data_IF_876656480697
#
_entry.id   IF_876656480697
#
_cell.length_a   1.000
_cell.length_b   1.000
_cell.length_c   1.000
_cell.angle_alpha   90.00
_cell.angle_beta   90.00
_cell.angle_gamma   90.00
#
_symmetry.space_group_name_H-M   'P 1'
#
loop_
_entity.id
_entity.type
_entity.pdbx_description
1 polymer ?
#
# COMPACT_ATOMS: atom_id res chain seq x y z
N UNK A 1 -1.97 -0.04 21.44
CA UNK A 1 -3.20 0.62 21.06
C UNK A 1 -4.12 0.41 22.56
N UNK A 2 -3.44 -0.55 23.65
CA UNK A 2 -4.15 -0.17 25.19
C UNK A 2 -3.52 1.33 25.65
N UNK A 3 -2.64 1.83 25.49
CA UNK A 3 -1.60 3.09 25.94
C UNK A 3 -2.13 4.25 25.49
N UNK A 4 -2.99 3.65 24.34
CA UNK A 4 -3.30 5.31 23.65
C UNK A 4 -5.00 5.19 23.93
N UNK A 5 -5.85 4.38 24.41
CA UNK A 5 -7.64 4.14 24.59
C UNK A 5 -8.24 3.50 23.23
N UNK A 6 -7.17 3.04 22.25
CA UNK A 6 -7.77 2.62 21.34
C UNK A 6 -8.25 1.06 20.93
N UNK A 7 -8.32 0.61 22.12
CA UNK A 7 -8.44 -0.66 22.01
C UNK A 7 -9.82 -1.03 22.52
N UNK A 8 -10.77 -0.48 22.57
CA UNK A 8 -12.19 -0.11 23.05
C UNK A 8 -12.97 -0.83 22.06
N UNK A 9 -13.97 -2.24 22.16
CA UNK A 9 -14.96 -2.73 21.49
C UNK A 9 -14.66 -3.55 20.18
N UNK A 10 -13.15 -4.04 20.06
CA UNK A 10 -13.26 -4.69 19.16
C UNK A 10 -13.00 -4.19 17.57
N UNK A 11 -13.26 -2.64 17.44
CA UNK A 11 -12.65 -2.58 16.33
C UNK A 11 -11.49 -2.32 15.74
N UNK A 12 -10.40 -3.08 16.10
CA UNK A 12 -9.03 -3.27 15.91
C UNK A 12 -8.65 -4.35 15.52
N UNK A 13 -8.09 -5.30 14.86
CA UNK A 13 -7.14 -6.44 14.72
C UNK A 13 -6.08 -6.52 14.37
N UNK A 14 -5.37 -7.07 14.79
CA UNK A 14 -3.72 -7.22 14.87
C UNK A 14 -3.47 -8.88 14.66
N UNK A 15 -3.19 -9.01 13.39
CA UNK A 15 -2.68 -10.10 12.96
C UNK A 15 -1.31 -10.07 12.78
N UNK A 16 -0.87 -11.30 13.21
CA UNK A 16 0.54 -11.91 13.02
C UNK A 16 0.84 -12.68 12.22
N UNK A 17 0.95 -12.55 10.23
CA UNK A 17 0.88 -13.26 9.76
C UNK A 17 2.00 -13.34 8.63
N UNK A 18 2.37 -14.36 7.46
CA UNK A 18 3.10 -13.87 6.45
C UNK A 18 1.90 -12.92 5.43
N UNK A 19 2.21 -11.77 5.10
CA UNK A 19 1.30 -10.35 4.19
C UNK A 19 1.16 -11.16 3.13
N UNK A 20 2.40 -12.05 2.37
CA UNK A 20 2.02 -12.37 0.97
C UNK A 20 0.99 -14.11 0.97
N UNK A 21 1.24 -14.48 2.27
CA UNK A 21 0.20 -15.66 2.48
C UNK A 21 -1.33 -14.96 2.83
N UNK A 22 -0.91 -14.04 3.29
CA UNK A 22 -2.78 -13.43 3.81
C UNK A 22 -3.27 -12.79 2.31
N UNK A 23 -2.61 -12.28 1.44
CA UNK A 23 -2.88 -11.36 0.59
C UNK A 23 -3.43 -12.47 -1.04
N UNK A 24 -2.29 -13.83 -1.20
CA UNK A 24 -2.71 -14.93 -1.84
C UNK A 24 -4.17 -15.42 -1.77
N UNK A 25 -4.53 -15.52 -0.16
CA UNK A 25 -5.58 -16.44 0.08
C UNK A 25 -6.97 -15.30 -0.21
N UNK A 26 -6.50 -14.05 -0.24
CA UNK A 26 -7.87 -13.38 -0.46
C UNK A 26 -8.61 -13.07 0.61
N UNK A 27 -9.65 -12.15 0.03
CA UNK A 27 -10.72 -11.79 1.29
C UNK A 27 -11.71 -12.66 1.49
N UNK A 28 -11.72 -12.54 2.91
CA UNK A 28 -12.65 -13.08 3.32
C UNK A 28 -14.03 -13.05 2.59
N UNK A 29 -15.24 -13.08 2.54
CA UNK A 29 -16.50 -12.73 2.22
C UNK A 29 -16.91 -11.48 2.78
N UNK A 30 -17.19 -10.48 2.01
CA UNK A 30 -17.45 -9.25 2.94
C UNK A 30 -16.22 -7.98 3.54
N UNK A 31 -15.07 -8.77 3.59
CA UNK A 31 -14.33 -7.92 3.60
C UNK A 31 -13.58 -6.94 2.53
N UNK A 32 -14.06 -5.94 2.57
CA UNK A 32 -13.49 -4.93 1.97
C UNK A 32 -12.70 -3.60 2.07
N UNK A 33 -12.00 -2.99 2.30
CA UNK A 33 -11.36 -1.75 3.11
C UNK A 33 -11.41 -0.73 1.53
N UNK A 34 -11.71 0.70 2.90
CA UNK A 34 -11.83 1.90 1.83
C UNK A 34 -10.27 2.59 1.60
N UNK A 35 -9.37 2.25 2.87
CA UNK A 35 -7.58 2.62 2.70
C UNK A 35 -7.23 1.06 3.17
N UNK A 36 -5.75 1.08 2.62
CA UNK A 36 -4.64 0.04 2.31
C UNK A 36 -3.57 0.78 2.45
N UNK A 37 -2.69 0.42 3.18
CA UNK A 37 -1.62 1.40 3.44
C UNK A 37 -0.72 -0.15 3.54
N UNK A 38 0.48 0.12 2.02
CA UNK A 38 1.47 -0.88 1.50
C UNK A 38 2.50 -0.09 1.79
N UNK A 39 2.88 -0.46 3.18
CA UNK A 39 4.76 0.11 3.27
C UNK A 39 5.71 -1.13 3.18
N UNK A 40 6.29 -2.11 2.34
CA UNK A 40 6.72 -3.08 2.48
C UNK A 40 8.67 -3.21 2.29
N UNK A 41 9.47 -3.58 3.52
CA UNK A 41 10.49 -3.73 3.12
C UNK A 41 11.12 -3.56 2.03
N UNK A 42 12.47 -2.77 1.81
CA UNK A 42 13.38 -2.42 -0.12
C UNK A 42 13.43 -4.25 -0.36
N UNK A 43 13.92 -5.02 0.78
CA UNK A 43 14.23 -6.54 0.86
C UNK A 43 14.13 -7.18 2.02
N UNK A 44 13.18 -8.49 2.03
CA UNK A 44 13.21 -9.64 3.26
C UNK A 44 13.60 -11.32 2.45
N UNK A 45 14.22 -11.47 3.26
CA UNK A 45 14.37 -13.07 3.31
C UNK A 45 14.32 -13.78 4.43
N UNK A 46 13.38 -13.59 5.77
CA UNK A 46 13.06 -14.01 6.51
C UNK A 46 12.75 -15.62 6.51
N UNK A 47 13.34 -16.13 7.37
CA UNK A 47 12.69 -17.58 7.46
C UNK A 47 11.67 -18.17 7.15
N UNK A 48 10.85 -16.95 7.86
CA UNK A 48 9.05 -17.34 8.26
C UNK A 48 7.86 -17.18 6.56
N UNK A 49 8.94 -16.91 5.69
CA UNK A 49 7.86 -16.45 4.03
C UNK A 49 7.96 -17.94 4.03
N UNK A 50 6.73 -18.01 2.86
CA UNK A 50 6.80 -19.51 2.26
C UNK A 50 7.69 -18.91 0.79
N UNK A 51 7.80 -17.64 0.65
CA UNK A 51 9.10 -17.63 -0.82
C UNK A 51 10.52 -17.40 -0.04
N UNK A 52 11.44 -18.00 -0.56
CA UNK A 52 12.61 -17.53 -0.48
C UNK A 52 13.18 -15.65 -0.10
N UNK A 53 12.55 -15.28 -0.83
CA UNK A 53 13.52 -13.95 -0.72
C UNK A 53 11.83 -13.20 -1.52
N UNK A 54 11.80 -11.77 -0.70
CA UNK A 54 11.06 -10.69 -1.44
C UNK A 54 12.22 -9.48 -1.67
N UNK A 55 12.22 -8.99 -2.78
CA UNK A 55 12.60 -7.54 -3.28
C UNK A 55 11.42 -6.63 -3.95
N UNK A 56 11.21 -5.44 -3.17
CA UNK A 56 9.82 -4.43 -3.59
C UNK A 56 10.31 -4.00 -5.45
N UNK A 57 11.47 -4.37 -5.71
CA UNK A 57 11.81 -4.08 -7.42
C UNK A 57 11.32 -4.99 -8.00
N UNK A 58 11.24 -5.98 -7.84
CA UNK A 58 10.85 -7.45 -8.72
C UNK A 58 9.11 -7.61 -8.24
N UNK A 59 8.74 -7.59 -6.71
CA UNK A 59 7.75 -8.21 -6.35
C UNK A 59 6.18 -7.07 -6.36
N UNK A 60 6.98 -5.82 -6.82
CA UNK A 60 5.65 -5.18 -6.38
C UNK A 60 4.25 -5.10 -7.39
N UNK A 61 4.35 -5.47 -8.92
CA UNK A 61 2.97 -5.74 -9.10
C UNK A 61 2.48 -7.07 -8.82
N UNK A 62 3.38 -8.08 -8.22
CA UNK A 62 2.16 -9.33 -7.97
C UNK A 62 1.81 -9.18 -6.61
N UNK A 63 2.55 -8.05 -5.66
CA UNK A 63 2.21 -7.67 -4.23
C UNK A 63 0.77 -6.58 -4.25
N UNK A 64 0.62 -5.83 -5.52
CA UNK A 64 -0.32 -4.59 -6.06
C UNK A 64 -1.39 -5.67 -6.31
N UNK A 65 -1.06 -6.84 -7.45
CA UNK A 65 -2.08 -7.44 -8.02
C UNK A 65 -2.85 -8.40 -6.60
N UNK A 66 -2.26 -8.81 -5.44
CA UNK A 66 -3.01 -9.84 -4.80
C UNK A 66 -3.73 -8.63 -3.69
N UNK A 67 -3.47 -7.29 -3.62
CA UNK A 67 -3.75 -6.43 -2.74
C UNK A 67 -4.79 -5.60 -3.24
N UNK A 68 -5.78 -5.52 -4.81
CA UNK A 68 -6.28 -4.84 -5.24
C UNK A 68 -7.92 -5.90 -4.63
N UNK A 69 -7.73 -7.24 -4.60
CA UNK A 69 -8.75 -8.11 -3.89
C UNK A 69 -10.01 -7.22 -2.88
N UNK A 70 -8.92 -6.71 -2.20
CA UNK A 70 -9.05 -6.46 -0.75
C UNK A 70 -9.53 -4.96 -0.69
N UNK A 71 -9.84 -4.24 -1.96
CA UNK A 71 -10.58 -2.79 -1.65
C UNK A 71 -11.30 -3.15 -2.03
N UNK A 72 -12.08 -2.29 -1.72
CA UNK A 72 -13.50 -1.39 -1.59
C UNK A 72 -13.54 -0.75 -3.54
N UNK A 73 -14.26 -1.19 -3.57
CA UNK A 73 -14.69 -0.06 -5.53
C UNK A 73 -14.77 1.37 -5.61
N UNK A 74 -14.41 1.62 -4.59
CA UNK A 74 -13.78 3.50 -4.21
C UNK A 74 -13.04 3.85 -3.18
N UNK A 75 -12.08 2.40 -3.14
CA UNK A 75 -11.46 2.26 -1.81
C UNK A 75 -9.89 3.05 -2.94
N UNK A 76 -8.87 2.93 -1.81
CA UNK A 76 -7.54 3.86 -2.17
C UNK A 76 -6.47 2.88 -1.65
N UNK A 77 -5.54 2.44 -2.26
CA UNK A 77 -3.73 2.04 -1.98
C UNK A 77 -2.98 3.00 -1.71
N UNK A 78 -2.76 3.18 -0.50
CA UNK A 78 -1.36 4.05 -0.30
C UNK A 78 -0.22 2.84 -0.30
N UNK A 79 0.77 3.30 -1.45
CA UNK A 79 2.02 2.45 -1.72
C UNK A 79 3.00 3.23 -1.76
N UNK A 80 3.76 2.71 -0.87
CA UNK A 80 5.44 3.26 -0.60
C UNK A 80 6.31 2.18 -0.35
N UNK A 81 7.55 3.09 -0.68
CA UNK A 81 8.81 2.63 -0.52
C UNK A 81 10.14 3.66 -0.33
N UNK A 82 11.01 3.19 0.30
CA UNK A 82 12.46 3.27 0.88
C UNK A 82 13.68 3.00 -0.12
N UNK A 83 13.50 2.19 -1.40
CA UNK A 83 14.37 1.83 -2.98
C UNK A 83 14.00 3.33 -3.49
N UNK A 84 15.33 3.49 -3.14
CA UNK A 84 16.03 5.18 -4.04
C UNK A 84 15.73 4.74 -5.57
N UNK A 85 16.37 2.88 -5.82
CA UNK A 85 16.41 2.43 -7.23
C UNK A 85 15.09 2.00 -8.06
N UNK A 86 13.79 2.40 -7.16
CA UNK A 86 12.43 1.79 -7.73
C UNK A 86 11.70 2.87 -8.21
N UNK A 87 11.46 1.96 -9.61
CA UNK A 87 10.70 2.71 -10.61
C UNK A 87 9.82 1.68 -10.94
N UNK A 88 8.67 2.57 -10.66
CA UNK A 88 7.53 1.77 -11.27
C UNK A 88 7.10 1.92 -13.14
N UNK A 89 7.16 0.98 -13.29
CA UNK A 89 6.62 0.32 -14.49
C UNK A 89 4.74 0.20 -15.13
N UNK A 90 4.78 1.48 -15.34
CA UNK A 90 3.34 1.26 -15.88
C UNK A 90 2.68 -0.11 -16.80
N UNK A 91 3.48 -0.46 -17.06
CA UNK A 91 3.03 -2.02 -18.09
C UNK A 91 2.59 -2.55 -17.47
N UNK A 92 2.81 -3.35 -15.90
CA UNK A 92 3.51 -3.76 -15.10
C UNK A 92 2.36 -4.00 -14.30
N UNK A 93 1.57 -3.06 -13.96
CA UNK A 93 0.24 -3.04 -13.38
C UNK A 93 -0.85 -3.60 -13.57
N UNK A 94 -1.28 -4.49 -12.32
CA UNK A 94 -2.51 -5.39 -12.52
C UNK A 94 -3.82 -4.61 -13.00
N UNK A 95 -4.55 -5.59 -14.40
CA UNK A 95 -5.39 -5.26 -15.17
C UNK A 95 -6.64 -4.32 -14.17
N UNK A 96 -7.20 -3.77 -14.31
CA UNK A 96 -8.24 -2.52 -14.15
C UNK A 96 -7.73 -1.78 -13.04
N UNK A 97 -6.35 -1.47 -12.95
CA UNK A 97 -5.71 -0.74 -11.57
C UNK A 97 -5.22 0.62 -12.79
N UNK A 98 -5.35 1.59 -11.58
CA UNK A 98 -4.68 3.10 -12.10
C UNK A 98 -4.47 3.41 -10.97
N UNK A 99 -2.98 4.07 -11.56
CA UNK A 99 -1.97 4.42 -10.11
C UNK A 99 -1.45 6.39 -10.51
N UNK A 100 -0.83 6.72 -9.53
CA UNK A 100 -0.93 8.26 -9.61
C UNK A 100 0.41 8.61 -8.68
N UNK A 101 1.61 8.87 -9.18
CA UNK A 101 2.58 9.18 -8.14
C UNK A 101 2.11 10.28 -7.31
N UNK A 102 2.55 10.70 -6.05
CA UNK A 102 2.34 10.88 -5.01
C UNK A 102 3.18 11.47 -3.86
N UNK A 103 4.38 11.05 -4.58
CA UNK A 103 5.96 11.41 -3.62
C UNK A 103 5.97 12.61 -3.26
N UNK A 104 5.97 13.57 -4.13
CA UNK A 104 6.54 15.25 -3.93
C UNK A 104 5.71 15.85 -2.61
N UNK A 105 3.90 15.19 -2.59
CA UNK A 105 3.08 15.67 -1.82
C UNK A 105 3.18 14.77 -0.41
N UNK A 106 4.10 13.77 -0.61
CA UNK A 106 4.27 12.87 1.22
C UNK A 106 5.40 13.88 1.54
N UNK A 107 5.97 14.52 1.23
CA UNK A 107 7.64 14.94 1.37
C UNK A 107 7.49 16.56 2.15
N UNK A 108 7.64 15.96 3.76
CA UNK A 108 7.72 17.39 4.13
C UNK A 108 8.79 18.07 3.78
N UNK A 109 8.19 19.74 3.83
CA UNK A 109 8.92 20.77 3.34
C UNK A 109 10.75 21.21 4.14
N UNK A 110 10.83 20.48 5.21
CA UNK A 110 11.73 20.50 6.38
C UNK A 110 12.67 19.52 5.62
N UNK A 111 12.26 18.49 4.88
CA UNK A 111 13.20 17.38 4.79
C UNK A 111 14.38 17.95 3.75
N UNK A 112 15.43 18.02 3.80
CA UNK A 112 16.47 18.11 3.02
C UNK A 112 16.72 17.28 1.81
N UNK A 113 16.49 15.84 1.98
CA UNK A 113 16.52 15.12 1.10
C UNK A 113 15.20 15.70 0.42
N UNK A 114 15.26 15.72 -1.12
CA UNK A 114 13.92 15.40 -1.37
C UNK A 114 13.32 14.47 -2.36
N UNK A 115 14.16 13.52 -2.36
CA UNK A 115 13.84 11.74 -2.53
C UNK A 115 14.16 10.49 -1.59
N UNK A 116 13.73 11.05 -0.49
CA UNK A 116 13.64 10.17 0.79
C UNK A 116 12.84 8.80 0.81
N UNK A 117 11.85 9.08 -0.53
CA UNK A 117 10.78 7.93 -0.53
C UNK A 117 9.88 8.03 -1.98
N UNK A 118 9.32 6.42 -2.68
CA UNK A 118 8.51 6.55 -3.60
C UNK A 118 7.08 6.75 -3.00
N UNK A 119 5.77 7.46 -3.05
CA UNK A 119 4.71 6.98 -2.55
C UNK A 119 3.77 7.42 -3.89
N UNK A 120 2.85 6.38 -3.90
CA UNK A 120 1.82 5.86 -5.17
C UNK A 120 0.64 5.93 -4.61
N UNK A 121 -0.35 6.28 -4.96
CA UNK A 121 -1.85 5.97 -4.81
C UNK A 121 -2.39 4.95 -5.80
N UNK A 122 -2.69 3.79 -5.52
CA UNK A 122 -3.73 3.03 -6.38
C UNK A 122 -4.68 2.53 -6.40
N UNK A 123 -6.03 2.68 -7.18
CA UNK A 123 -7.04 2.67 -7.59
C UNK A 123 -7.70 1.68 -8.59
N UNK A 124 -8.84 1.07 -8.53
CA UNK A 124 -9.72 0.72 -9.61
C UNK A 124 -10.27 1.72 -10.47
N UNK A 125 -10.00 1.63 -11.67
CA UNK A 125 -10.20 1.80 -12.88
C UNK A 125 -11.30 2.39 -12.85
N UNK A 126 -12.60 1.79 -12.29
CA UNK A 126 -13.80 1.83 -12.69
C UNK A 126 -14.12 2.62 -11.19
N UNK A 127 -13.32 3.62 -10.74
CA UNK A 127 -13.66 4.25 -9.08
C UNK A 127 -14.09 5.55 -9.72
N UNK A 128 -15.04 6.41 -9.37
CA UNK A 128 -15.28 7.57 -10.01
C UNK A 128 -15.22 8.38 -9.48
N UNK A 129 -14.49 8.29 -8.39
CA UNK A 129 -13.96 9.56 -7.13
C UNK A 129 -12.39 9.54 -8.07
N UNK A 130 -12.16 10.91 -8.76
CA UNK A 130 -10.47 10.83 -8.82
C UNK A 130 -10.15 11.10 -7.27
N UNK A 131 -8.69 10.71 -7.25
CA UNK A 131 -7.68 10.57 -6.18
C UNK A 131 -7.84 12.27 -6.02
N UNK A 132 -8.52 12.44 -5.31
CA UNK A 132 -8.56 14.29 -5.56
C UNK A 132 -7.23 14.41 -4.35
N UNK A 133 -5.97 14.50 -4.31
CA UNK A 133 -5.67 15.06 -3.52
C UNK A 133 -4.78 16.18 -3.02
N UNK A 134 -6.73 17.36 -2.83
CA UNK A 134 -6.30 18.44 -2.00
C UNK A 134 -6.04 17.69 -0.95
N UNK A 135 -4.64 17.89 -0.39
CA UNK A 135 -4.33 18.19 1.00
C UNK A 135 -4.64 19.60 0.90
N UNK A 136 -5.48 19.45 1.53
CA UNK A 136 -5.67 21.28 2.43
C UNK A 136 -4.85 21.22 3.77
N UNK A 137 -4.16 22.24 3.14
CA UNK A 137 -2.79 22.56 3.92
C UNK A 137 -3.32 23.24 5.05
N UNK A 138 -3.68 22.50 5.95
CA UNK A 138 -4.33 23.18 7.43
C UNK A 138 -3.16 24.17 7.96
N UNK A 139 -3.83 25.45 7.59
CA UNK A 139 -2.96 27.02 8.04
C UNK A 139 -2.93 27.38 9.15
#
# INVERSE_FOLDING_TARGET
MKLNGFDVGGAHEFVQADCLQMLEAGPRSGDAFDIIVVDPPTFSNSKRMAVNSFSIERDWPRLLEMTLPWLSAQGQIWFSTNSRGFVLAPELLPAGAVIRDISKYTIPEDFADRTPHRAYLVAHASATRPVDLRVERAV
#
